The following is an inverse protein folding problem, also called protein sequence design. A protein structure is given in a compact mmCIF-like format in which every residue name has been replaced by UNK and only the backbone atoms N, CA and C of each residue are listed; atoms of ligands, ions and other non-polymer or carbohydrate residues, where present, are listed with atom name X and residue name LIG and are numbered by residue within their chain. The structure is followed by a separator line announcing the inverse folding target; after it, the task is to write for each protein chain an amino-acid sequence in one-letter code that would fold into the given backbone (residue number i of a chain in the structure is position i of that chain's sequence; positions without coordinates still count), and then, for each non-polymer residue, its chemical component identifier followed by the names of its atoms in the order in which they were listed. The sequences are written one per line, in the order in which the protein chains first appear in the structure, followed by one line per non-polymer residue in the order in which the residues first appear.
data_IF_390036108594
#
_entry.id   IF_390036108594
#
_cell.length_a   1.000
_cell.length_b   1.000
_cell.length_c   1.000
_cell.angle_alpha   90.00
_cell.angle_beta   90.00
_cell.angle_gamma   90.00
#
_symmetry.space_group_name_H-M   'P 1'
#
loop_
_entity.id
_entity.type
_entity.pdbx_description
1 polymer ?
2 non-polymer ?
3 water ?
#
# COMPACT_ATOMS: atom_id res chain seq x y z
N UNK A 3 25.76 3.20 -26.38
CA UNK A 3 25.40 4.03 -27.49
C UNK A 3 23.99 4.67 -27.34
N UNK A 4 23.04 4.03 -26.64
CA UNK A 4 21.64 4.56 -26.59
C UNK A 4 21.32 5.20 -25.24
N UNK A 5 22.36 5.50 -24.44
CA UNK A 5 22.20 5.89 -23.04
C UNK A 5 21.31 7.14 -22.88
N UNK A 6 21.52 8.18 -23.70
CA UNK A 6 20.73 9.41 -23.56
C UNK A 6 19.22 9.17 -23.77
N UNK A 7 18.83 8.45 -24.82
CA UNK A 7 17.39 8.21 -25.11
C UNK A 7 16.77 7.26 -24.07
N UNK A 8 17.49 6.22 -23.69
CA UNK A 8 17.05 5.31 -22.59
C UNK A 8 16.85 6.11 -21.29
N UNK A 9 17.82 7.00 -20.94
CA UNK A 9 17.67 7.76 -19.68
C UNK A 9 16.51 8.74 -19.76
N UNK A 10 16.32 9.37 -20.95
CA UNK A 10 15.20 10.24 -21.23
C UNK A 10 13.88 9.48 -21.10
N UNK A 11 13.76 8.26 -21.70
CA UNK A 11 12.53 7.45 -21.57
C UNK A 11 12.28 7.01 -20.13
N UNK A 12 13.33 6.61 -19.42
CA UNK A 12 13.19 6.36 -17.97
C UNK A 12 12.58 7.58 -17.24
N UNK A 13 13.20 8.77 -17.42
CA UNK A 13 12.77 9.98 -16.72
C UNK A 13 11.29 10.33 -17.05
N UNK A 14 10.94 10.30 -18.34
CA UNK A 14 9.58 10.67 -18.77
C UNK A 14 8.54 9.65 -18.26
N UNK A 15 8.77 8.35 -18.51
CA UNK A 15 7.83 7.31 -18.02
C UNK A 15 7.68 7.27 -16.50
N UNK A 16 8.75 7.47 -15.73
CA UNK A 16 8.65 7.53 -14.26
C UNK A 16 7.85 8.71 -13.79
N UNK A 17 8.05 9.88 -14.41
CA UNK A 17 7.29 11.05 -14.03
C UNK A 17 5.80 10.82 -14.37
N UNK A 18 5.51 10.31 -15.58
CA UNK A 18 4.09 10.13 -16.02
C UNK A 18 3.38 9.06 -15.22
N UNK A 19 4.09 7.97 -14.91
CA UNK A 19 3.53 6.90 -14.08
C UNK A 19 3.23 7.41 -12.66
N UNK A 20 4.14 8.22 -12.08
CA UNK A 20 3.88 8.82 -10.76
C UNK A 20 2.62 9.71 -10.81
N UNK A 21 2.54 10.61 -11.78
CA UNK A 21 1.43 11.57 -11.83
C UNK A 21 0.06 10.87 -11.92
N UNK A 22 -0.02 9.81 -12.73
CA UNK A 22 -1.25 9.07 -12.96
C UNK A 22 -1.61 8.17 -11.77
N UNK A 23 -0.72 7.23 -11.44
CA UNK A 23 -0.97 6.19 -10.45
C UNK A 23 -0.72 6.61 -8.99
N UNK A 24 0.05 7.69 -8.77
CA UNK A 24 0.28 8.16 -7.41
C UNK A 24 -0.56 9.43 -7.18
N UNK A 25 -0.42 10.45 -8.05
CA UNK A 25 -1.16 11.72 -7.89
C UNK A 25 -2.59 11.64 -8.45
N UNK A 26 -3.40 12.69 -8.26
N UNK A 27 -3.73 13.40 -11.44
CA UNK A 27 -3.75 14.30 -12.59
C UNK A 27 -2.58 13.91 -13.50
N UNK A 28 -2.84 13.18 -14.63
CA UNK A 28 -1.81 13.08 -15.67
C UNK A 28 -1.59 14.41 -16.36
N UNK A 29 -0.36 14.64 -16.87
CA UNK A 29 -0.01 15.80 -17.70
C UNK A 29 0.05 15.35 -19.16
N UNK A 30 -0.21 14.03 -19.38
CA UNK A 30 -0.09 13.40 -20.68
C UNK A 30 -1.23 12.38 -20.91
N UNK A 31 -1.72 12.19 -22.16
CA UNK A 31 -2.75 11.15 -22.41
C UNK A 31 -2.18 9.72 -22.39
N UNK A 32 -3.05 8.69 -22.21
CA UNK A 32 -2.65 7.27 -22.30
C UNK A 32 -1.81 6.99 -23.53
N UNK A 33 -2.19 7.58 -24.68
CA UNK A 33 -1.50 7.33 -25.95
C UNK A 33 0.00 7.69 -25.88
N UNK A 34 0.36 8.76 -25.14
CA UNK A 34 1.75 9.20 -25.05
C UNK A 34 2.56 8.25 -24.16
N UNK A 35 2.02 7.91 -22.98
CA UNK A 35 2.63 6.91 -22.09
C UNK A 35 2.88 5.61 -22.84
N UNK A 36 1.84 5.06 -23.51
CA UNK A 36 1.96 3.82 -24.28
C UNK A 36 3.04 3.87 -25.35
N UNK A 37 3.13 5.00 -26.07
CA UNK A 37 4.07 5.16 -27.17
C UNK A 37 5.49 5.15 -26.62
N UNK A 38 5.71 5.86 -25.49
CA UNK A 38 7.03 5.87 -24.88
C UNK A 38 7.33 4.49 -24.31
N UNK A 39 6.34 3.84 -23.69
CA UNK A 39 6.59 2.51 -23.12
C UNK A 39 6.97 1.49 -24.20
N UNK A 40 6.27 1.53 -25.34
CA UNK A 40 6.52 0.60 -26.45
C UNK A 40 7.97 0.80 -26.98
N UNK A 41 8.41 2.07 -27.06
CA UNK A 41 9.73 2.44 -27.60
C UNK A 41 10.82 1.93 -26.68
N UNK A 42 10.70 2.17 -25.37
CA UNK A 42 11.57 1.53 -24.36
C UNK A 42 11.55 0.00 -24.44
N UNK A 43 10.37 -0.64 -24.51
CA UNK A 43 10.31 -2.10 -24.73
C UNK A 43 11.09 -2.54 -25.99
N UNK A 44 10.93 -1.81 -27.14
CA UNK A 44 11.68 -2.15 -28.34
C UNK A 44 13.21 -2.03 -28.12
N UNK A 45 13.69 -0.92 -27.47
CA UNK A 45 15.13 -0.71 -27.21
C UNK A 45 15.63 -1.86 -26.37
N UNK A 46 14.86 -2.22 -25.33
CA UNK A 46 15.30 -3.32 -24.46
C UNK A 46 15.28 -4.68 -25.17
N UNK A 47 14.34 -4.93 -26.09
CA UNK A 47 14.37 -6.19 -26.85
C UNK A 47 15.59 -6.27 -27.75
N UNK A 48 15.92 -5.16 -28.45
CA UNK A 48 16.99 -5.16 -29.46
C UNK A 48 18.36 -4.87 -28.85
N UNK A 49 18.37 -4.24 -27.68
CA UNK A 49 19.57 -3.87 -26.96
C UNK A 49 19.44 -4.18 -25.47
N UNK A 50 19.43 -5.49 -25.11
CA UNK A 50 19.10 -5.89 -23.72
C UNK A 50 20.08 -5.44 -22.67
N UNK A 51 21.24 -4.85 -23.07
CA UNK A 51 22.18 -4.30 -22.10
C UNK A 51 21.61 -3.09 -21.38
N UNK A 52 20.56 -2.48 -21.93
CA UNK A 52 19.92 -1.32 -21.29
C UNK A 52 18.83 -1.70 -20.28
N UNK A 53 18.49 -2.98 -20.21
CA UNK A 53 17.48 -3.40 -19.22
C UNK A 53 18.04 -3.11 -17.82
N UNK A 54 17.19 -2.69 -16.90
CA UNK A 54 17.59 -2.47 -15.51
C UNK A 54 16.54 -3.04 -14.62
N UNK A 55 16.91 -3.27 -13.36
CA UNK A 55 16.03 -3.85 -12.36
C UNK A 55 14.81 -2.96 -12.12
N UNK A 56 14.95 -1.62 -12.27
CA UNK A 56 13.85 -0.65 -11.98
C UNK A 56 13.34 0.03 -13.24
N UNK A 57 13.63 -0.58 -14.38
CA UNK A 57 13.07 -0.08 -15.63
C UNK A 57 11.53 0.05 -15.56
N UNK A 58 10.96 1.13 -16.10
CA UNK A 58 9.50 1.17 -16.31
C UNK A 58 8.88 -0.05 -17.01
N UNK A 59 9.66 -0.80 -17.80
CA UNK A 59 9.15 -2.00 -18.48
C UNK A 59 8.89 -3.15 -17.51
N UNK A 60 9.48 -3.11 -16.29
CA UNK A 60 9.20 -4.11 -15.25
C UNK A 60 7.69 -4.20 -15.00
N UNK A 61 6.98 -3.05 -15.12
CA UNK A 61 5.52 -2.99 -14.84
C UNK A 61 4.63 -3.87 -15.73
N UNK A 62 5.12 -4.28 -16.91
CA UNK A 62 4.28 -5.06 -17.81
C UNK A 62 4.36 -6.57 -17.45
N UNK A 63 5.23 -6.93 -16.52
CA UNK A 63 5.40 -8.31 -16.09
C UNK A 63 6.36 -9.07 -16.98
N UNK A 64 6.82 -10.21 -16.48
CA UNK A 64 7.89 -10.97 -17.11
C UNK A 64 7.61 -12.45 -17.25
N UNK A 65 8.63 -13.19 -17.69
CA UNK A 65 8.57 -14.65 -17.79
C UNK A 65 8.73 -15.29 -16.41
N UNK A 66 9.68 -14.78 -15.59
CA UNK A 66 9.90 -15.20 -14.21
C UNK A 66 8.59 -15.21 -13.41
N UNK A 67 8.28 -16.33 -12.75
CA UNK A 67 7.05 -16.42 -11.98
C UNK A 67 7.29 -16.19 -10.49
N UNK A 68 6.27 -15.67 -9.77
CA UNK A 68 6.33 -15.62 -8.31
C UNK A 68 6.45 -17.05 -7.81
N UNK A 69 7.29 -17.25 -6.82
CA UNK A 69 7.61 -18.59 -6.32
C UNK A 69 6.50 -19.09 -5.38
N UNK A 70 5.80 -18.14 -4.73
CA UNK A 70 4.86 -18.41 -3.63
C UNK A 70 5.51 -19.18 -2.46
N UNK A 71 6.84 -19.08 -2.35
CA UNK A 71 7.59 -19.68 -1.25
C UNK A 71 7.19 -19.06 0.06
N UNK A 72 7.12 -19.89 1.10
CA UNK A 72 6.89 -19.45 2.47
C UNK A 72 8.17 -18.76 2.97
N UNK A 73 8.05 -17.48 3.36
CA UNK A 73 9.15 -16.58 3.71
C UNK A 73 8.77 -15.86 5.00
N UNK A 74 9.69 -15.77 5.99
CA UNK A 74 9.35 -14.99 7.19
C UNK A 74 9.49 -13.49 6.94
N UNK A 75 8.49 -12.66 7.35
CA UNK A 75 8.69 -11.20 7.43
C UNK A 75 9.97 -10.88 8.27
N UNK A 76 10.67 -9.80 7.97
CA UNK A 76 11.77 -9.36 8.85
C UNK A 76 11.22 -9.08 10.27
N UNK A 77 9.99 -8.58 10.33
CA UNK A 77 9.39 -8.22 11.62
C UNK A 77 7.93 -8.69 11.51
N UNK A 78 7.41 -9.46 12.47
CA UNK A 78 5.99 -9.83 12.40
C UNK A 78 5.03 -8.64 12.26
N UNK A 79 3.99 -8.86 11.50
CA UNK A 79 2.92 -7.90 11.26
C UNK A 79 1.89 -7.95 12.40
N UNK A 80 1.41 -6.76 12.80
CA UNK A 80 0.50 -6.60 13.94
C UNK A 80 -0.91 -7.14 13.65
N UNK A 81 -1.58 -7.65 14.68
CA UNK A 81 -3.01 -8.01 14.63
C UNK A 81 -3.72 -6.91 15.45
N UNK A 82 -4.72 -6.21 14.91
CA UNK A 82 -5.39 -5.13 15.69
C UNK A 82 -6.64 -5.61 16.39
N UNK A 83 -6.84 -5.18 17.61
CA UNK A 83 -8.12 -5.37 18.31
C UNK A 83 -9.20 -4.54 17.67
N UNK A 84 -10.45 -4.96 17.85
CA UNK A 84 -11.59 -4.32 17.18
C UNK A 84 -12.41 -3.46 18.08
N UNK A 85 -13.05 -2.46 17.49
CA UNK A 85 -14.13 -1.68 18.10
C UNK A 85 -15.34 -1.75 17.18
N UNK A 86 -16.54 -1.86 17.77
CA UNK A 86 -17.78 -2.02 16.99
C UNK A 86 -18.80 -0.93 17.22
N UNK A 87 -18.49 0.03 18.07
CA UNK A 87 -19.40 1.14 18.37
C UNK A 87 -18.63 2.26 19.04
N UNK A 88 -19.34 3.34 19.42
CA UNK A 88 -18.75 4.51 20.08
C UNK A 88 -18.17 4.16 21.45
N UNK A 89 -18.92 3.32 22.22
CA UNK A 89 -18.53 2.88 23.55
C UNK A 89 -17.15 2.24 23.55
N UNK A 90 -16.88 1.35 22.58
CA UNK A 90 -15.62 0.62 22.50
C UNK A 90 -14.46 1.62 22.32
N UNK A 91 -14.66 2.60 21.45
CA UNK A 91 -13.70 3.68 21.26
C UNK A 91 -13.50 4.49 22.51
N UNK A 92 -14.60 4.84 23.22
CA UNK A 92 -14.47 5.50 24.50
C UNK A 92 -13.70 4.66 25.53
N UNK A 93 -13.90 3.30 25.59
CA UNK A 93 -13.14 2.44 26.51
C UNK A 93 -11.66 2.46 26.19
N UNK A 94 -11.32 2.39 24.91
CA UNK A 94 -9.94 2.33 24.42
C UNK A 94 -9.24 3.68 24.79
N UNK A 95 -9.93 4.80 24.55
CA UNK A 95 -9.43 6.14 24.86
C UNK A 95 -9.20 6.27 26.38
N UNK A 96 -10.15 5.78 27.17
CA UNK A 96 -10.06 5.84 28.65
C UNK A 96 -8.91 4.99 29.16
N UNK A 97 -8.72 3.76 28.61
CA UNK A 97 -7.56 2.93 29.00
C UNK A 97 -6.22 3.65 28.79
N UNK A 98 -6.05 4.31 27.65
CA UNK A 98 -4.85 5.06 27.28
C UNK A 98 -4.68 6.29 28.21
N UNK A 99 -5.73 7.06 28.45
CA UNK A 99 -5.59 8.33 29.17
C UNK A 99 -5.39 8.10 30.67
N UNK A 100 -5.94 7.00 31.19
CA UNK A 100 -5.66 6.56 32.56
C UNK A 100 -4.18 6.30 32.76
N UNK A 101 -3.52 5.72 31.76
CA UNK A 101 -2.13 5.27 31.88
C UNK A 101 -1.10 6.33 31.46
N UNK A 102 -1.25 6.97 30.30
CA UNK A 102 -0.19 7.85 29.77
C UNK A 102 -0.61 9.34 29.63
N UNK A 103 -1.86 9.66 29.95
CA UNK A 103 -2.35 11.02 29.85
C UNK A 103 -3.00 11.29 28.51
N UNK A 104 -3.22 12.59 28.21
CA UNK A 104 -3.88 13.05 26.98
C UNK A 104 -2.94 12.80 25.83
N UNK A 105 -3.47 12.19 24.77
CA UNK A 105 -2.67 11.83 23.61
C UNK A 105 -3.29 12.43 22.34
N UNK A 106 -2.50 12.60 21.32
CA UNK A 106 -3.03 12.90 20.01
C UNK A 106 -3.25 11.54 19.34
N UNK A 107 -4.37 11.40 18.59
CA UNK A 107 -4.65 10.21 17.80
C UNK A 107 -4.41 10.49 16.30
N UNK A 108 -3.92 9.47 15.59
CA UNK A 108 -4.06 9.50 14.14
C UNK A 108 -5.21 8.57 13.75
N UNK A 109 -6.04 9.02 12.82
CA UNK A 109 -7.19 8.28 12.30
C UNK A 109 -6.92 8.01 10.83
N UNK A 110 -7.20 6.77 10.36
CA UNK A 110 -6.99 6.40 8.96
C UNK A 110 -8.08 5.50 8.50
N UNK A 111 -8.33 5.52 7.19
CA UNK A 111 -9.31 4.61 6.59
C UNK A 111 -8.73 3.17 6.51
N UNK A 112 -9.48 2.18 6.96
CA UNK A 112 -9.00 0.82 6.88
C UNK A 112 -9.45 0.24 5.55
N UNK A 113 -8.53 0.17 4.61
CA UNK A 113 -8.81 -0.27 3.24
C UNK A 113 -9.17 -1.75 3.31
N UNK A 114 -10.23 -2.18 2.59
CA UNK A 114 -10.64 -3.59 2.57
C UNK A 114 -9.81 -4.37 1.55
N UNK A 115 -8.54 -4.50 1.85
CA UNK A 115 -7.56 -4.93 0.89
C UNK A 115 -6.84 -6.18 1.31
N UNK A 116 -5.67 -6.38 0.72
CA UNK A 116 -4.79 -7.53 0.98
C UNK A 116 -3.53 -7.02 1.59
N UNK A 117 -3.26 -7.38 2.86
CA UNK A 117 -2.11 -6.88 3.59
C UNK A 117 -0.84 -7.54 3.00
N UNK A 118 0.17 -6.72 2.79
CA UNK A 118 1.50 -7.09 2.23
C UNK A 118 2.62 -6.45 3.02
N UNK A 119 3.77 -7.09 3.01
CA UNK A 119 5.01 -6.47 3.50
C UNK A 119 5.86 -6.28 2.30
N UNK A 120 6.44 -5.09 2.18
CA UNK A 120 7.27 -4.76 1.04
C UNK A 120 8.67 -4.39 1.50
N UNK A 121 9.64 -5.25 1.14
CA UNK A 121 11.00 -5.09 1.62
C UNK A 121 11.90 -4.38 0.61
N UNK A 122 12.60 -3.36 1.11
CA UNK A 122 13.55 -2.53 0.35
C UNK A 122 14.94 -2.72 0.93
N UNK A 123 15.94 -2.99 0.05
CA UNK A 123 17.37 -3.18 0.40
C UNK A 123 18.12 -2.20 -0.47
N UNK A 124 18.85 -1.23 0.14
CA UNK A 124 19.62 -0.20 -0.59
C UNK A 124 18.68 0.64 -1.47
N UNK A 125 17.46 0.85 -0.98
CA UNK A 125 16.42 1.58 -1.66
C UNK A 125 15.67 0.84 -2.74
N UNK A 126 16.07 -0.39 -3.10
CA UNK A 126 15.36 -1.14 -4.13
C UNK A 126 14.33 -2.09 -3.61
N UNK A 127 13.15 -2.09 -4.25
CA UNK A 127 12.11 -3.08 -3.94
C UNK A 127 12.62 -4.47 -4.25
N UNK A 128 12.82 -5.32 -3.24
CA UNK A 128 13.42 -6.63 -3.55
C UNK A 128 12.55 -7.83 -3.15
N UNK A 129 11.52 -7.62 -2.33
CA UNK A 129 10.72 -8.72 -1.78
C UNK A 129 9.35 -8.18 -1.34
N UNK A 130 8.30 -8.82 -1.83
CA UNK A 130 6.94 -8.54 -1.41
C UNK A 130 6.28 -9.84 -0.99
N UNK A 131 5.77 -9.84 0.25
CA UNK A 131 5.13 -11.01 0.85
C UNK A 131 3.66 -10.75 1.16
N UNK A 132 2.82 -11.76 0.97
CA UNK A 132 1.49 -11.75 1.61
C UNK A 132 1.69 -11.72 3.16
N UNK A 133 0.73 -11.17 3.93
CA UNK A 133 0.84 -11.08 5.39
C UNK A 133 0.92 -12.50 6.00
N UNK A 134 0.22 -13.46 5.38
CA UNK A 134 0.25 -14.85 5.82
C UNK A 134 -0.37 -15.01 7.18
N UNK A 135 0.35 -15.69 8.13
CA UNK A 135 -0.11 -15.72 9.53
C UNK A 135 0.42 -14.54 10.38
N UNK A 136 1.05 -13.56 9.71
CA UNK A 136 1.59 -12.38 10.39
C UNK A 136 3.08 -12.53 10.63
N UNK A 137 3.55 -13.77 10.65
CA UNK A 137 4.96 -14.14 10.86
C UNK A 137 5.54 -14.64 9.55
N UNK A 138 4.85 -15.60 8.88
CA UNK A 138 5.24 -16.23 7.60
C UNK A 138 4.25 -15.88 6.48
N UNK A 139 4.77 -15.47 5.34
CA UNK A 139 3.98 -15.09 4.17
C UNK A 139 4.40 -15.81 2.91
N UNK A 140 3.65 -15.62 1.82
CA UNK A 140 3.99 -16.13 0.49
C UNK A 140 4.67 -15.06 -0.40
N UNK A 141 5.72 -15.46 -1.09
CA UNK A 141 6.53 -14.63 -1.96
C UNK A 141 5.81 -14.36 -3.26
N UNK A 142 5.32 -13.11 -3.42
CA UNK A 142 4.60 -12.70 -4.62
C UNK A 142 5.26 -11.46 -5.22
N UNK A 143 6.60 -11.36 -5.11
CA UNK A 143 7.35 -10.16 -5.54
C UNK A 143 7.06 -9.78 -7.01
N UNK A 144 7.12 -10.78 -7.89
CA UNK A 144 7.05 -10.57 -9.34
C UNK A 144 5.73 -9.96 -9.71
N UNK A 145 4.66 -10.40 -9.02
CA UNK A 145 3.34 -9.88 -9.26
C UNK A 145 3.17 -8.46 -8.72
N UNK A 146 3.67 -8.21 -7.50
CA UNK A 146 3.58 -6.88 -6.85
C UNK A 146 4.32 -5.81 -7.64
N UNK A 147 5.41 -6.18 -8.34
CA UNK A 147 6.18 -5.27 -9.14
C UNK A 147 5.37 -4.63 -10.25
N UNK A 148 4.23 -5.25 -10.65
CA UNK A 148 3.39 -4.71 -11.71
C UNK A 148 2.46 -3.59 -11.19
N UNK A 149 2.53 -3.27 -9.90
CA UNK A 149 1.65 -2.27 -9.28
C UNK A 149 2.42 -0.96 -9.25
N UNK A 150 1.96 -0.01 -10.09
CA UNK A 150 2.67 1.25 -10.28
C UNK A 150 2.76 2.07 -8.98
N UNK A 151 1.81 1.91 -8.05
CA UNK A 151 1.79 2.66 -6.78
C UNK A 151 2.93 2.20 -5.83
N UNK A 152 3.55 1.04 -6.13
CA UNK A 152 4.70 0.50 -5.42
C UNK A 152 5.98 1.02 -6.09
N UNK A 153 6.82 1.81 -5.41
CA UNK A 153 8.03 2.28 -6.08
C UNK A 153 9.01 1.12 -6.23
N UNK A 154 9.63 0.98 -7.40
CA UNK A 154 10.71 0.00 -7.61
C UNK A 154 12.01 0.49 -6.96
N UNK A 155 12.13 1.82 -6.78
CA UNK A 155 13.32 2.43 -6.19
C UNK A 155 12.87 3.68 -5.42
N UNK A 156 13.22 3.71 -4.13
CA UNK A 156 12.91 4.82 -3.22
C UNK A 156 13.83 6.00 -3.47
N UNK A 157 13.43 7.18 -2.98
CA UNK A 157 14.22 8.42 -3.13
C UNK A 157 15.55 8.35 -2.36
N UNK A 158 15.61 7.58 -1.24
CA UNK A 158 16.83 7.34 -0.46
C UNK A 158 17.12 5.83 -0.34
N UNK A 159 18.42 5.41 -0.34
CA UNK A 159 18.73 3.97 -0.36
C UNK A 159 18.59 3.20 0.96
N UNK A 160 17.42 3.26 1.63
CA UNK A 160 17.17 2.64 2.95
C UNK A 160 16.94 1.14 2.85
N UNK A 161 17.11 0.44 4.00
CA UNK A 161 16.81 -0.99 4.19
C UNK A 161 15.67 -0.97 5.15
N UNK A 162 14.48 -1.07 4.58
CA UNK A 162 13.20 -0.95 5.32
C UNK A 162 12.21 -1.97 4.84
N UNK A 163 11.28 -2.38 5.73
CA UNK A 163 10.16 -3.23 5.35
C UNK A 163 8.87 -2.44 5.66
N UNK A 164 8.15 -2.02 4.60
CA UNK A 164 6.90 -1.27 4.77
C UNK A 164 5.71 -2.22 4.77
N UNK A 165 4.58 -1.79 5.30
CA UNK A 165 3.38 -2.62 5.35
C UNK A 165 2.32 -1.85 4.62
N UNK A 166 1.65 -2.54 3.73
CA UNK A 166 0.63 -1.95 2.91
C UNK A 166 -0.61 -2.78 2.69
N UNK A 167 -1.63 -2.15 2.10
CA UNK A 167 -2.88 -2.82 1.69
C UNK A 167 -2.95 -2.75 0.20
N UNK A 168 -2.85 -3.90 -0.49
CA UNK A 168 -3.03 -3.96 -1.95
C UNK A 168 -4.51 -4.07 -2.24
N UNK A 169 -4.97 -3.39 -3.30
CA UNK A 169 -6.40 -3.42 -3.55
C UNK A 169 -6.69 -3.17 -5.03
N UNK A 170 -7.94 -3.44 -5.44
CA UNK A 170 -8.42 -3.12 -6.78
C UNK A 170 -9.44 -1.98 -6.64
N UNK A 171 -9.21 -0.85 -7.37
CA UNK A 171 -10.19 0.24 -7.35
C UNK A 171 -11.59 -0.24 -7.71
N UNK A 172 -12.62 0.29 -7.05
CA UNK A 172 -14.02 -0.09 -7.38
C UNK A 172 -14.37 -0.03 -8.87
N UNK A 173 -13.99 1.07 -9.55
CA UNK A 173 -14.33 1.26 -10.96
C UNK A 173 -13.76 0.12 -11.81
N UNK A 174 -12.49 -0.21 -11.56
CA UNK A 174 -11.75 -1.29 -12.23
C UNK A 174 -12.39 -2.63 -11.95
N UNK A 175 -12.68 -2.91 -10.65
CA UNK A 175 -13.51 -4.08 -10.29
C UNK A 175 -14.83 -4.19 -11.11
N UNK A 176 -15.64 -3.15 -11.10
CA UNK A 176 -16.93 -3.15 -11.82
C UNK A 176 -16.77 -3.37 -13.31
N UNK A 177 -15.76 -2.70 -13.92
CA UNK A 177 -15.50 -2.84 -15.37
C UNK A 177 -15.06 -4.25 -15.70
N UNK A 178 -14.29 -4.88 -14.79
CA UNK A 178 -13.82 -6.27 -14.94
C UNK A 178 -15.01 -7.24 -14.88
N UNK A 179 -15.89 -7.11 -13.86
CA UNK A 179 -17.08 -7.95 -13.78
C UNK A 179 -18.02 -7.78 -14.99
N UNK A 180 -18.05 -6.56 -15.56
CA UNK A 180 -18.85 -6.21 -16.74
C UNK A 180 -18.36 -6.96 -17.96
N UNK A 181 -17.03 -7.02 -18.15
CA UNK A 181 -16.40 -7.78 -19.23
C UNK A 181 -16.72 -9.26 -19.07
N UNK A 182 -16.64 -9.76 -17.84
CA UNK A 182 -17.00 -11.12 -17.46
C UNK A 182 -18.48 -11.43 -17.79
N UNK A 183 -19.42 -10.56 -17.34
CA UNK A 183 -20.86 -10.61 -17.64
C UNK A 183 -21.15 -10.74 -19.14
N UNK A 184 -20.49 -9.90 -19.98
CA UNK A 184 -20.65 -9.89 -21.45
C UNK A 184 -20.17 -11.17 -22.12
N UNK A 185 -18.95 -11.62 -21.79
CA UNK A 185 -18.34 -12.86 -22.28
C UNK A 185 -18.81 -14.06 -21.46
N UNK A 187 -18.29 -15.16 -18.26
CA UNK A 187 -17.53 -15.78 -17.19
C UNK A 187 -18.18 -15.52 -15.83
N UNK A 188 -17.74 -16.24 -14.80
CA UNK A 188 -18.21 -16.09 -13.43
C UNK A 188 -17.67 -14.78 -12.83
N UNK A 189 -18.51 -14.03 -12.11
CA UNK A 189 -18.13 -12.72 -11.58
C UNK A 189 -17.36 -12.87 -10.26
N UNK A 190 -16.38 -11.99 -10.02
CA UNK A 190 -15.80 -11.82 -8.67
C UNK A 190 -16.85 -11.27 -7.73
N UNK A 191 -16.86 -11.73 -6.47
CA UNK A 191 -17.85 -11.32 -5.47
C UNK A 191 -17.61 -9.87 -5.00
N UNK A 192 -16.35 -9.41 -4.95
CA UNK A 192 -16.01 -8.05 -4.47
C UNK A 192 -14.62 -7.63 -4.93
N UNK A 193 -14.23 -6.32 -4.83
CA UNK A 193 -12.87 -5.92 -5.21
C UNK A 193 -11.76 -6.66 -4.54
N UNK A 194 -11.92 -7.01 -3.23
CA UNK A 194 -10.91 -7.78 -2.48
C UNK A 194 -10.62 -9.12 -3.17
N UNK A 195 -11.67 -9.91 -3.48
CA UNK A 195 -11.52 -11.22 -4.14
C UNK A 195 -10.86 -11.10 -5.52
N UNK A 196 -11.24 -10.09 -6.28
CA UNK A 196 -10.69 -9.82 -7.61
C UNK A 196 -9.18 -9.50 -7.52
N UNK A 197 -8.78 -8.71 -6.49
CA UNK A 197 -7.38 -8.35 -6.25
C UNK A 197 -6.61 -9.61 -5.85
N UNK A 198 -7.21 -10.49 -4.96
CA UNK A 198 -6.53 -11.71 -4.53
C UNK A 198 -6.27 -12.67 -5.69
N UNK A 199 -7.28 -12.83 -6.53
CA UNK A 199 -7.22 -13.61 -7.77
C UNK A 199 -6.10 -13.14 -8.69
N UNK A 200 -5.99 -11.81 -8.85
CA UNK A 200 -4.99 -11.16 -9.69
C UNK A 200 -3.56 -11.41 -9.18
N UNK A 201 -3.32 -11.32 -7.85
CA UNK A 201 -2.01 -11.54 -7.25
C UNK A 201 -1.62 -13.04 -7.12
N UNK A 202 -2.58 -13.99 -7.23
CA UNK A 202 -2.32 -15.45 -7.25
C UNK A 202 -1.92 -15.99 -8.62
N UNK A 203 -1.99 -15.16 -9.69
CA UNK A 203 -1.56 -15.63 -11.01
C UNK A 203 -0.14 -16.19 -10.97
N UNK A 204 0.08 -17.26 -11.76
CA UNK A 204 1.40 -17.83 -12.03
C UNK A 204 2.17 -16.82 -12.90
N UNK A 205 1.47 -16.03 -13.70
CA UNK A 205 2.10 -15.16 -14.69
C UNK A 205 1.88 -13.71 -14.31
N UNK A 206 2.99 -12.98 -14.07
CA UNK A 206 2.97 -11.58 -13.64
C UNK A 206 2.41 -10.71 -14.75
N UNK A 207 2.57 -11.16 -16.02
CA UNK A 207 1.95 -10.51 -17.19
C UNK A 207 0.44 -10.50 -17.07
N UNK A 208 -0.17 -11.53 -16.43
CA UNK A 208 -1.62 -11.52 -16.17
C UNK A 208 -1.98 -10.52 -15.06
N UNK A 209 -1.17 -10.44 -13.98
CA UNK A 209 -1.34 -9.46 -12.90
C UNK A 209 -1.31 -8.02 -13.42
N UNK A 210 -0.39 -7.75 -14.37
CA UNK A 210 -0.17 -6.44 -14.98
C UNK A 210 -1.38 -5.93 -15.75
N UNK A 211 -2.26 -6.84 -16.22
CA UNK A 211 -3.43 -6.43 -17.02
C UNK A 211 -4.64 -6.15 -16.14
N UNK A 212 -4.47 -6.34 -14.81
CA UNK A 212 -5.48 -5.99 -13.81
C UNK A 212 -5.05 -4.66 -13.22
N UNK A 213 -6.00 -3.84 -12.81
CA UNK A 213 -5.66 -2.48 -12.36
C UNK A 213 -5.60 -2.54 -10.85
N UNK A 214 -4.38 -2.53 -10.28
CA UNK A 214 -4.24 -2.65 -8.83
C UNK A 214 -3.55 -1.44 -8.27
N UNK A 215 -3.73 -1.19 -6.95
CA UNK A 215 -3.01 -0.11 -6.30
C UNK A 215 -2.66 -0.54 -4.87
N UNK A 216 -1.98 0.37 -4.13
CA UNK A 216 -1.61 0.06 -2.74
C UNK A 216 -1.67 1.35 -1.93
N UNK A 217 -1.89 1.20 -0.63
CA UNK A 217 -1.68 2.24 0.36
C UNK A 217 -0.76 1.73 1.43
N UNK A 218 0.28 2.50 1.68
CA UNK A 218 1.24 2.12 2.70
C UNK A 218 0.82 2.73 4.01
N UNK A 219 0.82 1.95 5.09
CA UNK A 219 0.34 2.47 6.37
C UNK A 219 1.39 2.41 7.49
N UNK A 220 2.50 1.69 7.31
CA UNK A 220 3.51 1.66 8.37
C UNK A 220 4.85 1.17 7.87
N UNK A 221 5.84 1.23 8.75
CA UNK A 221 7.19 0.64 8.53
C UNK A 221 7.56 -0.28 9.72
N UNK A 222 8.45 -1.27 9.51
CA UNK A 222 8.93 -2.20 10.56
C UNK A 222 9.87 -1.54 11.54
N UNK A 223 10.58 -0.51 11.09
CA UNK A 223 11.76 0.03 11.78
C UNK A 223 11.88 1.53 11.43
N UNK A 224 11.89 2.38 12.48
CA UNK A 224 11.94 3.84 12.35
C UNK A 224 13.33 4.46 12.51
N UNK A 225 14.42 3.62 12.60
CA UNK A 225 15.82 4.05 12.72
C UNK A 225 16.20 5.21 11.79
N UNK A 226 16.00 5.03 10.47
CA UNK A 226 16.39 5.99 9.44
C UNK A 226 15.27 7.01 9.12
N UNK A 227 14.22 7.05 9.96
CA UNK A 227 13.15 8.04 9.90
C UNK A 227 13.34 9.12 10.95
N UNK A 228 13.11 10.39 10.57
CA UNK A 228 13.18 11.48 11.54
C UNK A 228 11.81 11.75 12.18
N UNK A 229 10.80 10.92 11.80
CA UNK A 229 9.44 10.94 12.36
C UNK A 229 9.43 10.78 13.89
N UNK A 230 8.60 11.58 14.59
CA UNK A 230 8.37 11.40 16.02
C UNK A 230 6.96 10.81 16.21
N UNK A 231 6.19 10.69 15.10
CA UNK A 231 4.79 10.25 15.17
C UNK A 231 4.36 9.47 13.92
N UNK A 232 3.21 8.75 14.02
CA UNK A 232 2.72 8.01 12.87
C UNK A 232 2.44 8.90 11.68
N UNK A 233 1.84 10.07 11.92
CA UNK A 233 1.50 11.00 10.85
C UNK A 233 2.75 11.56 10.17
N UNK A 234 3.80 11.95 10.96
CA UNK A 234 5.08 12.38 10.40
C UNK A 234 5.73 11.26 9.58
N UNK A 235 5.66 10.03 10.07
CA UNK A 235 6.22 8.85 9.35
C UNK A 235 5.55 8.64 8.00
N UNK A 236 4.23 8.83 7.92
CA UNK A 236 3.49 8.72 6.64
C UNK A 236 3.89 9.86 5.68
N UNK A 237 4.10 11.09 6.21
CA UNK A 237 4.59 12.19 5.40
C UNK A 237 5.96 11.85 4.86
N UNK A 238 6.82 11.27 5.70
CA UNK A 238 8.16 10.93 5.29
C UNK A 238 8.09 9.87 4.18
N UNK A 239 7.22 8.86 4.36
CA UNK A 239 6.98 7.85 3.34
C UNK A 239 6.58 8.47 1.99
N UNK A 240 5.67 9.48 2.01
CA UNK A 240 5.35 10.28 0.80
C UNK A 240 6.61 10.83 0.14
N UNK A 241 7.44 11.55 0.89
CA UNK A 241 8.72 12.12 0.39
C UNK A 241 9.68 11.05 -0.21
N UNK A 242 9.63 9.80 0.29
CA UNK A 242 10.48 8.69 -0.17
C UNK A 242 9.96 7.97 -1.42
N UNK A 243 8.74 8.28 -1.82
CA UNK A 243 8.19 7.77 -3.07
C UNK A 243 7.03 6.80 -2.91
N UNK A 244 6.48 6.63 -1.69
CA UNK A 244 5.44 5.65 -1.49
C UNK A 244 4.03 6.30 -1.66
N UNK A 245 3.01 5.46 -1.84
CA UNK A 245 1.61 5.90 -1.99
C UNK A 245 0.95 5.67 -0.63
N UNK A 246 0.49 6.76 -0.01
CA UNK A 246 -0.20 6.65 1.28
C UNK A 246 -1.59 7.22 1.08
N UNK A 247 -2.46 6.95 2.00
CA UNK A 247 -3.81 7.46 1.93
C UNK A 247 -3.89 8.89 2.54
N UNK A 248 -4.29 9.86 1.71
CA UNK A 248 -4.34 11.28 2.08
C UNK A 248 -5.46 11.63 3.09
N UNK A 249 -6.41 10.72 3.30
CA UNK A 249 -7.60 10.98 4.13
C UNK A 249 -7.34 10.77 5.65
N UNK A 250 -6.10 10.44 5.99
CA UNK A 250 -5.70 10.36 7.41
C UNK A 250 -5.87 11.70 8.07
N UNK A 251 -6.06 11.69 9.39
CA UNK A 251 -6.15 12.92 10.15
C UNK A 251 -5.61 12.78 11.56
N UNK A 252 -4.90 13.82 12.03
CA UNK A 252 -4.51 14.01 13.43
C UNK A 252 -5.65 14.67 14.18
N UNK A 253 -6.04 14.09 15.30
CA UNK A 253 -7.05 14.73 16.17
C UNK A 253 -6.58 14.77 17.61
N UNK A 254 -7.13 15.68 18.42
CA UNK A 254 -6.67 15.95 19.77
C UNK A 254 -7.23 14.97 20.78
N UNK A 255 -8.44 14.43 20.53
CA UNK A 255 -9.13 13.67 21.60
C UNK A 255 -10.15 12.72 21.02
N UNK A 256 -10.87 12.00 21.89
CA UNK A 256 -11.90 11.04 21.48
C UNK A 256 -13.09 11.70 20.73
N UNK A 257 -13.42 12.98 21.06
CA UNK A 257 -14.45 13.71 20.31
C UNK A 257 -14.09 13.84 18.84
N UNK A 258 -12.80 14.08 18.60
CA UNK A 258 -12.23 14.17 17.27
C UNK A 258 -12.26 12.84 16.56
N UNK A 259 -11.99 11.76 17.29
CA UNK A 259 -11.95 10.41 16.71
C UNK A 259 -13.39 10.07 16.29
N UNK A 260 -14.35 10.29 17.20
CA UNK A 260 -15.78 10.05 16.90
C UNK A 260 -16.30 10.84 15.71
N UNK A 261 -15.97 12.16 15.65
CA UNK A 261 -16.28 13.00 14.50
C UNK A 261 -15.72 12.38 13.19
N UNK A 262 -14.47 11.93 13.17
CA UNK A 262 -13.87 11.35 11.96
C UNK A 262 -14.62 10.03 11.57
N UNK A 263 -14.93 9.16 12.52
CA UNK A 263 -15.73 7.96 12.25
C UNK A 263 -17.11 8.33 11.70
N UNK A 264 -17.77 9.34 12.29
CA UNK A 264 -19.14 9.66 11.84
C UNK A 264 -19.02 10.25 10.42
N UNK A 265 -18.04 11.14 10.17
CA UNK A 265 -17.80 11.72 8.83
C UNK A 265 -17.63 10.61 7.78
N UNK A 266 -16.76 9.61 8.05
CA UNK A 266 -16.43 8.61 7.05
C UNK A 266 -17.52 7.55 6.90
N UNK A 267 -18.35 7.36 7.92
CA UNK A 267 -19.59 6.57 7.80
C UNK A 267 -20.42 7.17 6.63
N UNK A 268 -20.57 8.52 6.60
CA UNK A 268 -21.38 9.26 5.61
C UNK A 268 -20.68 9.50 4.26
N UNK A 269 -19.36 9.39 4.19
CA UNK A 269 -18.60 9.70 2.96
C UNK A 269 -18.02 8.43 2.32
N UNK A 270 -18.14 7.24 2.95
CA UNK A 270 -17.42 6.08 2.41
C UNK A 270 -17.94 5.64 1.02
N UNK A 271 -19.24 5.79 0.71
CA UNK A 271 -19.78 5.46 -0.64
C UNK A 271 -19.12 6.28 -1.76
N UNK A 272 -18.61 7.49 -1.46
CA UNK A 272 -17.94 8.37 -2.41
C UNK A 272 -16.50 7.92 -2.80
N UNK A 273 -15.90 7.00 -2.04
CA UNK A 273 -14.48 6.64 -2.21
C UNK A 273 -14.29 5.75 -3.43
N UNK A 274 -13.11 5.82 -4.10
CA UNK A 274 -12.87 4.91 -5.23
C UNK A 274 -12.39 3.49 -4.85
N UNK A 275 -12.37 3.15 -3.54
CA UNK A 275 -12.01 1.82 -3.03
C UNK A 275 -12.93 1.44 -1.87
N UNK A 276 -13.08 0.11 -1.64
CA UNK A 276 -13.75 -0.39 -0.44
C UNK A 276 -12.95 -0.15 0.84
N UNK A 277 -13.68 0.27 1.87
CA UNK A 277 -13.15 0.28 3.26
C UNK A 277 -13.99 -0.57 4.18
N UNK A 278 -13.36 -1.20 5.20
CA UNK A 278 -14.16 -2.02 6.13
C UNK A 278 -14.13 -1.45 7.55
N UNK A 279 -13.36 -0.37 7.71
CA UNK A 279 -13.18 0.22 9.03
C UNK A 279 -12.37 1.50 9.04
N UNK A 280 -12.04 1.92 10.25
CA UNK A 280 -11.21 3.09 10.51
C UNK A 280 -10.20 2.63 11.59
N UNK A 281 -8.90 2.85 11.35
CA UNK A 281 -7.91 2.49 12.35
C UNK A 281 -7.52 3.77 13.13
N UNK A 282 -7.54 3.69 14.46
CA UNK A 282 -7.16 4.81 15.34
C UNK A 282 -5.93 4.41 16.08
N UNK A 283 -4.91 5.29 16.15
CA UNK A 283 -3.62 4.94 16.78
C UNK A 283 -3.17 6.14 17.61
N UNK A 284 -2.55 5.89 18.74
CA UNK A 284 -1.79 6.91 19.45
C UNK A 284 -0.74 7.47 18.45
N UNK A 285 -0.74 8.78 18.24
CA UNK A 285 0.12 9.33 17.21
C UNK A 285 1.60 9.23 17.55
N UNK A 286 1.98 9.66 18.77
CA UNK A 286 3.36 9.72 19.21
C UNK A 286 4.01 8.33 19.33
N UNK A 287 5.20 8.17 18.71
CA UNK A 287 5.87 6.86 18.69
C UNK A 287 6.36 6.42 20.05
N UNK A 288 6.90 7.36 20.84
CA UNK A 288 7.35 7.06 22.20
C UNK A 288 6.17 6.65 23.06
N UNK A 289 4.99 7.26 22.84
CA UNK A 289 3.79 6.95 23.62
C UNK A 289 3.23 5.58 23.21
N UNK A 290 3.37 5.19 21.93
CA UNK A 290 2.95 3.84 21.49
C UNK A 290 3.79 2.82 22.28
N UNK A 291 5.11 3.06 22.37
CA UNK A 291 6.08 2.24 23.10
C UNK A 291 5.68 2.08 24.58
N UNK A 292 5.33 3.20 25.26
CA UNK A 292 4.85 3.23 26.65
C UNK A 292 3.62 2.34 26.86
N UNK A 293 2.66 2.34 25.91
CA UNK A 293 1.46 1.51 25.98
C UNK A 293 1.77 0.01 25.83
N UNK A 294 2.68 -0.32 24.94
CA UNK A 294 3.08 -1.69 24.70
C UNK A 294 2.02 -2.55 24.01
N UNK A 295 2.05 -3.87 24.29
CA UNK A 295 1.24 -4.87 23.57
C UNK A 295 0.52 -5.76 24.57
N UNK A 296 -0.58 -6.39 24.14
CA UNK A 296 -1.14 -7.53 24.85
C UNK A 296 -0.39 -8.74 24.29
N UNK A 297 -0.77 -9.96 24.71
CA UNK A 297 -0.31 -11.16 24.03
C UNK A 297 -0.41 -11.04 22.49
N UNK A 298 -1.49 -10.50 21.92
CA UNK A 298 -1.67 -10.48 20.45
C UNK A 298 -1.56 -9.10 19.75
N UNK A 299 -1.84 -8.02 20.47
CA UNK A 299 -2.29 -6.80 19.81
C UNK A 299 -1.72 -5.55 20.48
N UNK A 300 -1.48 -4.49 19.72
CA UNK A 300 -1.03 -3.23 20.36
C UNK A 300 -2.10 -2.65 21.28
N UNK A 301 -1.70 -2.07 22.43
CA UNK A 301 -2.67 -1.41 23.32
C UNK A 301 -2.91 0.04 22.87
N UNK A 302 -2.15 0.50 21.84
CA UNK A 302 -2.13 1.87 21.32
C UNK A 302 -2.83 2.03 19.96
N UNK A 303 -3.45 0.93 19.46
CA UNK A 303 -4.23 0.98 18.22
C UNK A 303 -5.50 0.15 18.31
N UNK A 304 -6.51 0.55 17.54
CA UNK A 304 -7.77 -0.19 17.44
C UNK A 304 -8.36 -0.02 16.06
N UNK A 305 -9.02 -1.09 15.56
CA UNK A 305 -9.77 -1.03 14.28
C UNK A 305 -11.28 -0.93 14.57
N UNK A 306 -11.85 0.24 14.34
CA UNK A 306 -13.30 0.38 14.36
C UNK A 306 -13.82 -0.29 13.07
N UNK A 307 -14.84 -1.12 13.19
CA UNK A 307 -15.38 -1.85 12.04
C UNK A 307 -16.78 -1.33 11.73
N UNK A 308 -17.03 -0.93 10.48
CA UNK A 308 -18.37 -0.59 10.05
C UNK A 308 -19.29 -1.82 10.24
N UNK A 309 -20.51 -1.54 10.72
CA UNK A 309 -21.60 -2.45 11.04
C UNK A 309 -22.04 -3.35 9.88
#
# INVERSE_FOLDING_TARGET
MADLSSRVNELHDLLNQYSYEYYVEDNPSVPDSEYDKLLHELIKIEEEHPEYKTVDSPTVRVGGEAQASFNKVNHDTPMLSLGNAFNEDDLRKFDQRIREQIGNVEYMCELKIDGLAVSLKYVDGYFVQGLTRGDGTTGEDITENLKTIHAIPLKMKEPLNVEVRGEAYMPRRSFLRLNEEKEKNDEQLFANPRNAAAGSLRQLDSKLTAKRKLSVFIYSVNDFTDFNARSQSEALDELDKLGFTTNKNRARVNNIDGVLEYIEKWTSQRESLPYDIDGIVIKVNDLDQQDEMGFTQKSPRWAIAYKFPAEEHHHHHH
#
